data_IF_090543386351
#
_entry.id   IF_090543386351
#
_cell.length_a   1.000
_cell.length_b   1.000
_cell.length_c   1.000
_cell.angle_alpha   90.00
_cell.angle_beta   90.00
_cell.angle_gamma   90.00
#
_symmetry.space_group_name_H-M   'P 1'
#
loop_
_entity.id
_entity.type
_entity.pdbx_description
1 polymer ?
#
# COMPACT_ATOMS: atom_id res chain seq x y z
N UNK A 1 -16.49 -49.61 -58.04
CA UNK A 1 -16.66 -48.14 -57.53
C UNK A 1 -15.81 -48.26 -55.96
N UNK A 2 -14.58 -47.31 -56.06
CA UNK A 2 -14.01 -46.68 -54.64
C UNK A 2 -14.06 -45.03 -54.89
N UNK A 3 -14.86 -45.07 -53.79
CA UNK A 3 -15.22 -43.27 -53.19
C UNK A 3 -13.77 -42.64 -53.13
N UNK A 4 -13.35 -41.36 -54.04
CA UNK A 4 -12.19 -40.73 -53.70
C UNK A 4 -12.81 -39.68 -52.78
N UNK A 5 -12.13 -39.50 -51.54
CA UNK A 5 -12.35 -38.06 -50.54
C UNK A 5 -11.61 -37.09 -50.84
N UNK A 6 -12.02 -36.13 -50.75
CA UNK A 6 -11.41 -34.51 -51.03
C UNK A 6 -11.30 -34.28 -49.63
N UNK A 7 -9.86 -33.93 -49.15
CA UNK A 7 -9.43 -33.37 -48.36
C UNK A 7 -8.89 -31.46 -48.55
N UNK A 8 -9.75 -30.89 -48.17
CA UNK A 8 -9.54 -29.37 -48.73
C UNK A 8 -8.73 -29.15 -47.19
N UNK A 9 -7.21 -28.65 -47.65
CA UNK A 9 -6.61 -27.91 -46.59
C UNK A 9 -7.30 -26.38 -46.34
N UNK A 10 -7.39 -26.03 -45.69
CA UNK A 10 -8.12 -24.80 -44.81
C UNK A 10 -6.96 -24.30 -44.00
N UNK A 11 -5.82 -23.50 -45.53
CA UNK A 11 -4.99 -22.52 -44.82
C UNK A 11 -5.92 -21.73 -44.00
N UNK A 12 -5.62 -21.77 -42.57
CA UNK A 12 -6.23 -20.76 -41.36
C UNK A 12 -5.06 -19.81 -41.58
N UNK A 13 -5.18 -18.51 -42.38
CA UNK A 13 -4.46 -17.24 -42.09
C UNK A 13 -4.31 -17.40 -40.88
N UNK A 14 -3.64 -16.77 -39.81
CA UNK A 14 -3.78 -16.12 -38.58
C UNK A 14 -4.08 -14.69 -38.09
N UNK A 15 -4.98 -14.40 -38.05
CA UNK A 15 -5.56 -13.39 -37.71
C UNK A 15 -4.41 -12.60 -36.71
N UNK A 16 -3.84 -11.31 -37.23
CA UNK A 16 -2.58 -11.23 -36.85
C UNK A 16 -3.27 -10.68 -35.49
N UNK A 17 -2.42 -11.01 -34.33
CA UNK A 17 -2.98 -10.22 -33.07
C UNK A 17 -2.63 -8.58 -33.15
N UNK A 18 -2.52 -7.77 -33.16
CA UNK A 18 -2.25 -6.38 -32.98
C UNK A 18 -1.09 -6.18 -31.95
N UNK A 19 -0.90 -5.75 -32.63
CA UNK A 19 0.84 -5.88 -31.79
C UNK A 19 0.66 -4.61 -30.49
N UNK A 20 0.65 -4.79 -29.61
CA UNK A 20 0.24 -4.20 -28.42
C UNK A 20 0.90 -2.48 -28.89
N UNK A 21 0.79 -1.47 -28.75
CA UNK A 21 0.73 -0.13 -29.15
C UNK A 21 1.79 0.51 -28.01
N UNK A 22 2.89 0.85 -28.00
CA UNK A 22 3.85 2.05 -27.72
C UNK A 22 2.41 3.71 -27.46
N UNK A 23 2.87 3.73 -25.45
CA UNK A 23 1.96 4.82 -25.74
C UNK A 23 2.47 6.14 -25.12
N UNK A 24 2.33 7.59 -24.81
CA UNK A 24 2.78 8.70 -24.43
C UNK A 24 2.41 9.33 -23.70
N UNK A 25 3.33 9.27 -22.38
CA UNK A 25 2.82 9.60 -20.77
C UNK A 25 2.92 11.28 -20.77
N UNK A 26 2.65 12.12 -21.27
CA UNK A 26 3.01 13.39 -21.05
C UNK A 26 2.53 13.70 -19.52
N UNK A 27 3.85 14.35 -18.50
CA UNK A 27 3.90 15.21 -17.41
C UNK A 27 3.89 16.04 -17.23
N UNK A 28 3.12 17.55 -16.81
CA UNK A 28 3.04 18.51 -17.00
C UNK A 28 3.65 19.17 -15.04
N UNK A 29 4.84 19.80 -14.88
CA UNK A 29 5.01 20.36 -13.85
C UNK A 29 4.03 21.10 -12.44
N UNK A 30 2.90 22.02 -13.85
CA UNK A 30 2.65 23.30 -13.89
C UNK A 30 3.58 24.47 -12.74
N UNK A 31 2.89 25.30 -11.92
CA UNK A 31 3.83 26.39 -11.01
C UNK A 31 4.94 25.98 -10.12
N UNK A 32 4.88 24.83 -9.92
CA UNK A 32 5.83 24.20 -8.99
C UNK A 32 6.81 23.42 -9.85
N UNK A 33 8.51 23.35 -9.04
CA UNK A 33 9.06 22.22 -9.30
C UNK A 33 8.60 21.24 -9.06
N UNK A 34 8.69 19.74 -9.35
CA UNK A 34 8.47 18.41 -8.76
C UNK A 34 9.35 17.40 -8.83
N UNK A 35 10.13 17.10 -7.44
CA UNK A 35 11.14 16.65 -7.19
C UNK A 35 10.38 15.18 -6.42
N UNK A 36 11.24 13.84 -6.70
CA UNK A 36 10.50 12.72 -6.19
C UNK A 36 9.22 12.64 -6.02
N UNK A 37 8.92 12.81 -6.98
CA UNK A 37 6.67 12.83 -7.02
C UNK A 37 6.30 11.96 -7.69
N UNK A 38 5.34 11.11 -6.82
CA UNK A 38 4.42 9.77 -7.25
C UNK A 38 3.40 10.49 -8.76
N UNK A 39 3.61 9.76 -9.37
CA UNK A 39 2.08 10.06 -10.45
C UNK A 39 1.60 8.80 -10.73
N UNK A 40 0.39 8.88 -10.49
CA UNK A 40 -0.18 7.61 -11.05
C UNK A 40 -1.70 7.94 -12.21
N UNK A 41 -1.76 7.22 -12.65
CA UNK A 41 -2.16 7.63 -13.96
C UNK A 41 -2.86 6.43 -14.83
N UNK A 42 -4.28 5.82 -15.52
CA UNK A 42 -4.75 4.88 -15.93
C UNK A 42 -4.01 4.52 -17.28
N UNK A 43 -4.10 2.74 -17.13
CA UNK A 43 -3.38 2.12 -17.79
C UNK A 43 -4.19 1.53 -19.45
N UNK A 44 -3.37 1.72 -20.89
CA UNK A 44 -4.08 1.30 -21.70
C UNK A 44 -5.02 -0.10 -21.48
N UNK A 45 -6.18 -0.05 -21.85
CA UNK A 45 -6.64 -1.69 -21.91
C UNK A 45 -6.33 -2.15 -23.03
N UNK A 46 -4.74 -3.12 -23.02
CA UNK A 46 -4.63 -3.68 -23.94
C UNK A 46 -4.67 -5.36 -23.73
N UNK A 47 -4.96 -5.88 -22.56
CA UNK A 47 -4.73 -7.13 -22.05
C UNK A 47 -3.31 -7.19 -21.34
N UNK A 48 -2.64 -6.46 -21.06
CA UNK A 48 -0.93 -6.75 -21.26
C UNK A 48 -0.44 -6.41 -19.68
N UNK A 49 -0.04 -7.43 -18.80
CA UNK A 49 0.48 -7.73 -17.88
C UNK A 49 1.54 -6.87 -17.08
N UNK A 50 2.14 -6.40 -18.13
CA UNK A 50 3.53 -5.80 -17.48
C UNK A 50 3.91 -4.69 -18.35
N UNK A 51 4.46 -3.42 -18.50
CA UNK A 51 4.69 -2.63 -19.09
C UNK A 51 6.04 -1.71 -19.12
N UNK A 52 6.95 -1.11 -19.95
CA UNK A 52 8.04 -0.78 -19.46
C UNK A 52 7.39 0.71 -19.98
N UNK A 53 8.47 1.62 -18.40
CA UNK A 53 8.51 2.67 -18.75
C UNK A 53 9.47 3.33 -19.36
N UNK A 54 9.77 4.14 -20.30
CA UNK A 54 11.43 5.12 -20.08
C UNK A 54 10.74 7.17 -20.33
N UNK A 55 11.88 7.45 -19.47
CA UNK A 55 12.05 8.52 -19.64
C UNK A 55 12.39 9.63 -21.13
N UNK A 56 12.31 10.87 -20.90
CA UNK A 56 12.98 11.37 -22.17
C UNK A 56 14.17 10.99 -22.71
N UNK A 57 15.19 11.09 -21.65
CA UNK A 57 16.63 10.61 -21.97
C UNK A 57 16.48 8.77 -22.36
N UNK A 58 15.35 8.01 -22.92
CA UNK A 58 15.48 6.81 -23.19
C UNK A 58 15.57 5.82 -21.97
N UNK A 59 16.27 6.64 -20.89
CA UNK A 59 15.74 5.65 -19.58
C UNK A 59 15.09 5.15 -19.25
N UNK A 60 15.57 3.76 -18.95
CA UNK A 60 14.24 2.96 -18.04
C UNK A 60 13.90 3.26 -16.56
N UNK A 61 13.11 3.57 -16.45
CA UNK A 61 11.99 4.13 -14.72
C UNK A 61 11.32 3.01 -14.48
N UNK A 62 10.90 2.69 -13.33
CA UNK A 62 10.34 2.23 -12.42
C UNK A 62 8.96 1.93 -12.25
N UNK A 63 8.22 1.23 -12.93
CA UNK A 63 6.65 1.16 -12.97
C UNK A 63 5.89 0.67 -12.36
N UNK A 64 5.01 0.81 -12.01
CA UNK A 64 3.71 -0.20 -11.38
C UNK A 64 2.86 -0.15 -10.98
N UNK A 65 2.19 -1.88 -11.38
CA UNK A 65 0.80 -1.06 -12.23
C UNK A 65 -0.50 -1.85 -10.97
N UNK A 66 -1.27 -1.31 -10.81
CA UNK A 66 -2.19 -1.54 -9.71
C UNK A 66 -3.55 -2.48 -9.84
N UNK A 67 -4.25 -2.79 -9.36
CA UNK A 67 -4.63 -3.91 -9.25
C UNK A 67 -6.71 -3.33 -9.83
N UNK A 68 -6.36 -2.35 -10.28
CA UNK A 68 -7.67 -1.50 -11.31
C UNK A 68 -7.12 -0.54 -12.34
N UNK A 69 -6.18 -1.33 -12.94
CA UNK A 69 -5.95 -0.55 -14.45
C UNK A 69 -5.51 0.77 -14.36
N UNK A 70 -5.03 0.63 -12.90
CA UNK A 70 -3.82 2.21 -12.74
C UNK A 70 -2.57 1.76 -12.99
N UNK A 71 -1.36 2.32 -12.88
CA UNK A 71 -0.11 2.40 -13.09
C UNK A 71 0.41 3.46 -12.14
N UNK A 72 1.52 3.41 -11.12
CA UNK A 72 2.34 4.30 -10.67
C UNK A 72 4.02 4.09 -11.18
N UNK A 73 4.45 5.29 -11.04
CA UNK A 73 6.02 5.68 -11.23
C UNK A 73 6.34 7.21 -10.67
N UNK A 74 7.51 7.29 -10.13
CA UNK A 74 8.03 9.01 -9.65
C UNK A 74 9.02 9.15 -10.67
N UNK A 75 8.40 10.59 -10.54
CA UNK A 75 8.91 11.72 -11.21
C UNK A 75 10.25 12.30 -10.26
N UNK A 76 11.67 12.05 -11.36
CA UNK A 76 13.03 12.40 -10.16
C UNK A 76 13.18 13.61 -10.12
N UNK A 77 13.31 14.68 -11.56
CA UNK A 77 13.40 16.26 -10.82
C UNK A 77 12.72 16.37 -12.14
N UNK A 78 11.20 17.76 -12.22
CA UNK A 78 11.05 18.50 -13.38
C UNK A 78 10.71 19.85 -13.10
N UNK A 79 11.42 20.77 -13.62
CA UNK A 79 11.32 22.13 -13.09
C UNK A 79 10.25 22.95 -13.43
N UNK A 80 9.58 23.57 -12.24
CA UNK A 80 8.62 24.67 -12.88
C UNK A 80 8.30 24.95 -14.15
N UNK A 81 6.61 25.13 -14.85
CA UNK A 81 6.61 24.64 -15.96
C UNK A 81 7.06 23.94 -16.75
N UNK A 82 7.89 22.99 -16.81
CA UNK A 82 8.51 21.74 -17.73
C UNK A 82 6.97 21.02 -17.87
N UNK A 83 7.56 20.49 -19.08
CA UNK A 83 6.98 18.83 -19.27
C UNK A 83 7.55 17.89 -19.54
N UNK A 84 7.53 16.75 -19.17
CA UNK A 84 8.76 15.42 -19.23
C UNK A 84 7.03 14.55 -20.25
N UNK A 85 7.89 13.64 -21.40
CA UNK A 85 6.89 12.77 -22.37
C UNK A 85 7.77 11.57 -22.02
N UNK A 86 6.82 10.95 -21.25
CA UNK A 86 7.48 9.14 -20.97
C UNK A 86 6.77 8.59 -22.30
N UNK A 87 8.06 7.60 -22.74
CA UNK A 87 6.95 6.59 -23.73
C UNK A 87 6.83 5.07 -22.45
N UNK A 88 5.75 4.65 -23.17
CA UNK A 88 5.24 3.54 -22.45
C UNK A 88 4.83 2.35 -22.91
N UNK A 89 5.50 1.33 -23.12
CA UNK A 89 5.68 0.23 -24.06
C UNK A 89 5.66 -0.61 -23.17
N UNK A 90 4.16 -1.95 -24.12
CA UNK A 90 4.25 -3.67 -23.68
C UNK A 90 5.51 -3.81 -23.22
N UNK A 91 5.41 -5.02 -21.80
CA UNK A 91 6.85 -5.47 -21.66
C UNK A 91 5.98 -7.20 -21.34
N UNK A 92 7.22 -8.25 -22.01
CA UNK A 92 6.79 -9.27 -21.80
C UNK A 92 7.47 -9.97 -20.02
N UNK A 93 7.79 -9.66 -19.48
CA UNK A 93 8.50 -9.82 -17.68
C UNK A 93 8.41 -8.23 -17.17
N UNK A 94 8.58 -8.26 -16.12
CA UNK A 94 8.43 -7.24 -15.03
C UNK A 94 10.64 -6.38 -15.38
N UNK A 95 9.71 -4.77 -15.38
CA UNK A 95 11.22 -4.74 -15.96
C UNK A 95 12.11 -3.97 -14.75
N UNK A 96 11.77 -4.09 -13.22
CA UNK A 96 12.51 -3.52 -12.68
C UNK A 96 12.02 -5.06 -11.02
N UNK A 97 12.62 -4.71 -10.49
CA UNK A 97 13.12 -5.30 -9.27
C UNK A 97 12.07 -4.99 -7.91
N UNK A 98 11.62 -5.55 -7.01
CA UNK A 98 11.17 -4.82 -6.15
C UNK A 98 12.18 -4.45 -5.06
N UNK A 99 12.11 -2.75 -4.94
CA UNK A 99 12.78 -1.80 -4.40
C UNK A 99 12.33 -1.48 -2.57
N UNK A 100 10.44 -1.63 -2.77
CA UNK A 100 9.75 -1.18 -1.79
C UNK A 100 9.08 -2.56 -1.03
N UNK A 101 9.76 -2.94 -0.04
CA UNK A 101 9.69 -4.24 0.65
C UNK A 101 8.70 -4.47 1.36
N UNK A 102 7.87 -5.48 1.49
CA UNK A 102 6.86 -5.30 3.16
C UNK A 102 7.12 -6.38 3.50
N UNK A 103 6.94 -6.78 4.72
CA UNK A 103 7.99 -8.37 5.68
C UNK A 103 6.68 -8.51 7.00
N UNK A 104 5.77 -9.61 6.82
CA UNK A 104 5.44 -10.16 7.84
C UNK A 104 6.29 -10.59 9.21
N UNK A 105 6.67 -9.66 10.26
CA UNK A 105 7.10 -10.59 11.29
C UNK A 105 6.59 -9.77 12.79
N UNK A 106 6.32 -10.85 13.23
CA UNK A 106 6.07 -10.73 15.55
C UNK A 106 4.89 -10.08 15.19
N UNK A 107 3.73 -10.30 14.45
CA UNK A 107 2.44 -9.77 14.26
C UNK A 107 2.65 -8.42 13.68
N UNK A 108 3.71 -8.14 13.40
CA UNK A 108 4.09 -6.37 12.58
C UNK A 108 4.52 -6.88 11.18
N UNK A 109 3.87 -5.44 10.47
CA UNK A 109 4.24 -5.61 8.75
C UNK A 109 5.25 -4.27 8.82
N UNK A 110 6.69 -4.83 8.62
CA UNK A 110 7.74 -4.39 8.66
C UNK A 110 8.14 -3.45 6.71
N UNK A 111 7.79 -2.09 7.04
CA UNK A 111 7.78 -1.74 5.55
C UNK A 111 9.45 -1.26 5.08
N UNK A 112 10.03 -1.69 4.45
CA UNK A 112 11.69 -1.14 3.93
C UNK A 112 11.76 -0.69 2.37
N UNK A 113 12.86 0.56 2.35
CA UNK A 113 13.30 0.51 1.16
C UNK A 113 14.51 0.81 1.08
N UNK A 114 14.94 -0.68 0.20
CA UNK A 114 16.55 -1.57 -0.04
C UNK A 114 16.49 -1.98 1.56
N UNK A 115 17.48 -1.54 2.08
CA UNK A 115 17.48 -2.55 3.71
C UNK A 115 17.14 -1.28 4.48
N UNK A 116 16.31 0.04 4.20
CA UNK A 116 16.23 0.56 5.02
C UNK A 116 14.87 1.03 5.87
N UNK A 117 14.60 0.84 7.06
CA UNK A 117 13.31 0.49 7.59
C UNK A 117 12.70 1.98 7.03
N UNK A 118 11.47 2.13 6.68
CA UNK A 118 10.70 3.11 6.56
C UNK A 118 9.61 3.06 8.14
N UNK A 119 8.29 2.48 7.97
CA UNK A 119 7.59 2.32 9.06
C UNK A 119 7.23 0.57 9.43
N UNK A 120 6.89 0.83 10.61
CA UNK A 120 6.33 -1.20 11.11
C UNK A 120 4.58 -0.33 11.34
N UNK A 121 3.94 -1.32 11.02
CA UNK A 121 2.60 -1.27 11.31
C UNK A 121 2.32 -2.81 12.13
N UNK A 122 2.07 -2.44 13.27
CA UNK A 122 1.84 -2.91 14.46
C UNK A 122 0.45 -3.89 14.46
N UNK A 123 0.33 -4.76 13.73
CA UNK A 123 -1.43 -5.43 13.47
C UNK A 123 -1.75 -6.16 14.79
N UNK A 124 -0.73 -6.89 15.21
CA UNK A 124 -1.51 -7.70 16.32
C UNK A 124 -1.34 -7.23 17.59
N UNK A 125 -1.77 -7.73 18.78
CA UNK A 125 -1.44 -7.03 20.23
C UNK A 125 -0.20 -6.87 20.13
N UNK A 126 0.60 -5.84 20.50
CA UNK A 126 1.83 -5.50 20.47
C UNK A 126 1.83 -6.01 22.06
N UNK A 127 3.64 -6.55 22.37
CA UNK A 127 4.34 -6.71 23.59
C UNK A 127 4.33 -5.54 24.35
N UNK A 128 4.59 -5.50 25.60
CA UNK A 128 4.65 -4.36 26.77
C UNK A 128 5.98 -3.98 26.39
N UNK A 129 6.44 -3.07 26.50
CA UNK A 129 7.81 -2.34 26.56
C UNK A 129 8.40 -2.37 27.71
N UNK A 130 7.38 -2.44 28.80
CA UNK A 130 8.14 -2.29 29.92
C UNK A 130 7.36 -3.18 31.40
N UNK A 131 7.60 -3.70 32.26
CA UNK A 131 7.46 -4.43 33.22
C UNK A 131 6.33 -3.85 34.03
N UNK A 132 6.18 -2.46 34.16
CA UNK A 132 5.14 -1.58 34.92
C UNK A 132 3.97 -1.28 34.55
N UNK A 133 3.72 -1.34 32.85
CA UNK A 133 2.82 -1.33 32.70
C UNK A 133 1.32 -2.57 32.53
N UNK A 134 0.46 -2.31 32.63
CA UNK A 134 -0.61 -2.98 33.02
C UNK A 134 -1.08 -4.09 31.11
N UNK A 135 -1.16 -5.50 31.14
CA UNK A 135 -1.53 -5.68 30.10
C UNK A 135 -2.70 -4.69 29.40
N UNK A 136 -3.80 -4.33 29.99
CA UNK A 136 -4.78 -4.11 29.41
C UNK A 136 -4.26 -2.61 28.52
N UNK A 137 -2.83 -2.23 28.28
CA UNK A 137 -2.49 -0.98 27.11
C UNK A 137 -2.12 -2.11 25.97
N UNK A 138 -1.96 -3.15 26.42
CA UNK A 138 -1.55 -4.05 24.91
C UNK A 138 -2.61 -3.02 23.64
N UNK A 139 -1.81 -2.85 23.11
CA UNK A 139 -2.97 -2.51 21.36
C UNK A 139 -2.23 -3.42 20.29
N UNK A 140 -3.01 -3.16 19.39
CA UNK A 140 -2.55 -3.34 17.63
C UNK A 140 -3.36 -2.47 16.76
N UNK A 141 -3.07 -2.66 15.35
CA UNK A 141 -3.87 -1.32 14.63
C UNK A 141 -2.85 0.03 14.44
N UNK A 142 -1.65 0.21 14.86
CA UNK A 142 -0.95 1.09 14.78
C UNK A 142 -0.16 1.46 14.36
N UNK A 143 0.93 2.65 13.49
CA UNK A 143 1.99 3.02 12.71
C UNK A 143 3.00 3.09 13.67
N UNK A 144 4.12 2.64 14.06
CA UNK A 144 5.60 2.80 14.56
C UNK A 144 6.22 1.63 14.82
N UNK A 145 7.40 1.78 14.64
CA UNK A 145 8.47 3.46 14.27
C UNK A 145 7.55 4.00 12.99
N UNK A 146 7.49 5.36 13.07
CA UNK A 146 7.98 5.97 11.39
C UNK A 146 9.35 6.55 10.96
N UNK A 147 10.22 6.07 10.65
CA UNK A 147 11.55 6.57 10.59
C UNK A 147 11.69 7.96 9.12
N UNK A 148 12.58 8.73 9.40
CA UNK A 148 13.38 9.56 8.55
C UNK A 148 14.05 9.08 7.90
N UNK A 149 14.17 9.60 6.12
CA UNK A 149 15.47 9.72 5.64
C UNK A 149 16.98 9.03 6.19
N UNK A 150 17.02 9.92 6.86
CA UNK A 150 18.53 9.75 7.97
C UNK A 150 18.16 9.31 8.75
N UNK A 151 17.11 8.35 9.58
CA UNK A 151 16.99 6.89 10.39
C UNK A 151 16.72 7.43 11.62
N UNK A 152 15.98 8.35 11.47
CA UNK A 152 15.29 9.16 12.99
C UNK A 152 14.22 8.67 13.03
N UNK A 153 13.49 7.78 14.09
CA UNK A 153 12.39 7.84 14.84
C UNK A 153 11.99 8.64 15.31
N UNK A 154 10.31 9.16 14.34
CA UNK A 154 9.64 10.63 14.34
C UNK A 154 8.48 10.21 15.17
N UNK A 155 7.84 8.97 15.48
CA UNK A 155 6.82 8.61 16.50
C UNK A 155 7.43 7.67 17.91
N UNK A 156 6.37 7.89 18.63
CA UNK A 156 6.63 7.19 19.85
C UNK A 156 5.93 6.65 20.21
N UNK A 157 5.83 5.31 21.41
CA UNK A 157 5.26 4.20 21.65
C UNK A 157 5.12 4.02 23.33
N UNK A 158 4.19 4.03 23.91
CA UNK A 158 4.17 3.82 25.49
C UNK A 158 4.77 4.95 25.85
N UNK A 159 4.54 5.87 25.85
CA UNK A 159 5.53 7.09 26.40
C UNK A 159 5.01 7.40 27.98
N UNK A 160 6.42 7.60 28.88
CA UNK A 160 5.85 7.75 30.09
C UNK A 160 5.12 8.11 30.77
N UNK A 161 4.60 9.32 30.12
CA UNK A 161 3.55 10.35 30.74
C UNK A 161 2.41 9.99 29.85
N UNK A 162 2.17 9.44 29.13
CA UNK A 162 0.94 8.86 28.39
C UNK A 162 0.77 7.64 27.72
N UNK A 163 0.91 6.58 28.76
CA UNK A 163 1.00 4.78 28.36
C UNK A 163 0.16 4.45 27.62
N UNK A 164 -1.11 5.36 26.95
CA UNK A 164 -1.69 4.69 26.06
C UNK A 164 -1.52 5.29 24.84
N UNK A 165 -0.67 6.04 24.90
CA UNK A 165 -0.34 6.97 23.49
C UNK A 165 0.40 5.47 22.42
N UNK A 166 0.40 5.29 21.27
CA UNK A 166 0.75 4.82 19.81
C UNK A 166 1.67 4.70 18.90
N UNK A 167 2.45 5.82 18.49
CA UNK A 167 2.65 6.40 17.21
C UNK A 167 1.49 7.06 16.19
N UNK A 168 1.35 6.16 15.28
CA UNK A 168 0.11 7.35 14.15
C UNK A 168 -1.10 5.94 14.86
N UNK A 169 -1.88 6.09 15.23
CA UNK A 169 -3.17 5.06 15.72
C UNK A 169 -4.53 6.06 15.10
N UNK A 170 -5.53 5.10 14.74
CA UNK A 170 -7.45 5.58 15.23
C UNK A 170 -8.00 5.30 16.07
N UNK A 171 -8.34 6.58 17.02
CA UNK A 171 -9.07 6.38 18.44
C UNK A 171 -10.14 7.39 18.23
N UNK A 172 -11.10 7.21 18.93
CA UNK A 172 -12.23 7.90 19.23
C UNK A 172 -12.98 8.25 20.81
N UNK A 173 -12.61 9.54 21.37
CA UNK A 173 -12.12 9.82 22.65
C UNK A 173 -13.28 10.43 23.25
N UNK A 174 -14.26 10.40 22.66
CA UNK A 174 -15.72 10.86 23.40
C UNK A 174 -16.72 10.11 22.41
N UNK A 175 -17.36 9.02 22.72
CA UNK A 175 -18.27 8.52 22.04
C UNK A 175 -19.81 8.51 22.31
N UNK A 176 -20.79 7.89 21.76
CA UNK A 176 -22.02 7.05 22.68
C UNK A 176 -22.93 6.20 21.88
N UNK A 177 -22.38 5.25 21.96
CA UNK A 177 -23.16 4.04 21.96
C UNK A 177 -24.05 2.92 22.44
N UNK A 178 -25.48 3.16 21.81
CA UNK A 178 -26.81 2.84 22.26
C UNK A 178 -26.63 2.98 23.66
N UNK A 179 -26.65 4.61 24.04
CA UNK A 179 -26.98 5.54 25.28
C UNK A 179 -25.57 5.19 26.31
N UNK A 180 -24.84 4.11 25.74
CA UNK A 180 -23.29 4.19 26.81
C UNK A 180 -22.09 4.98 26.35
N UNK A 181 -21.32 5.12 26.89
CA UNK A 181 -20.30 6.27 26.52
C UNK A 181 -18.67 5.15 26.60
N UNK A 182 -18.66 4.43 25.29
CA UNK A 182 -16.92 3.67 25.71
C UNK A 182 -16.15 4.84 25.35
N UNK A 183 -14.85 4.71 25.19
CA UNK A 183 -13.58 5.49 24.75
C UNK A 183 -12.43 4.29 24.45
N UNK A 184 -12.42 4.87 22.92
CA UNK A 184 -11.45 3.79 22.25
C UNK A 184 -9.75 4.35 22.09
N UNK A 185 -10.12 5.96 23.23
CA UNK A 185 -8.24 6.23 23.14
C UNK A 185 -7.88 5.97 24.44
N UNK A 186 -8.67 6.19 25.49
CA UNK A 186 -8.30 5.62 26.86
C UNK A 186 -8.85 4.89 27.11
N UNK A 187 -7.60 3.52 26.76
CA UNK A 187 -7.45 2.02 27.40
C UNK A 187 -7.42 1.39 28.88
N UNK A 188 -7.02 2.09 29.56
CA UNK A 188 -6.96 2.39 30.94
C UNK A 188 -8.14 2.06 31.79
N UNK A 189 -8.81 2.64 31.05
CA UNK A 189 -10.09 3.00 31.60
C UNK A 189 -11.16 1.47 31.21
N UNK A 190 -10.90 0.83 30.62
CA UNK A 190 -11.39 -0.36 30.02
C UNK A 190 -12.87 -0.66 29.80
N UNK A 191 -13.07 0.98 29.02
CA UNK A 191 -14.78 1.56 28.60
C UNK A 191 -15.18 0.60 27.27
N UNK A 192 -13.57 0.94 26.67
CA UNK A 192 -13.72 0.31 25.09
C UNK A 192 -12.02 -0.30 24.25
N UNK A 193 -12.02 -0.49 23.44
CA UNK A 193 -10.57 -1.43 22.96
C UNK A 193 -10.71 -1.09 20.93
N UNK A 194 -10.06 -0.94 20.87
CA UNK A 194 -9.69 -1.45 19.15
C UNK A 194 -9.38 -2.55 18.94
N UNK A 195 -9.67 -3.72 18.66
CA UNK A 195 -8.89 -4.95 17.94
C UNK A 195 -8.81 -5.29 16.23
N UNK A 196 -7.64 -5.33 16.19
CA UNK A 196 -7.11 -6.08 14.59
C UNK A 196 -7.78 -7.22 14.10
N UNK A 197 -8.81 -6.93 13.58
CA UNK A 197 -9.71 -7.94 12.49
C UNK A 197 -8.85 -8.65 11.39
N UNK A 198 -8.24 -7.84 10.83
CA UNK A 198 -7.02 -9.01 9.58
C UNK A 198 -6.42 -7.47 8.45
N UNK A 199 -5.71 -8.31 7.99
CA UNK A 199 -5.07 -8.08 6.45
C UNK A 199 -5.83 -8.55 5.57
N UNK A 200 -6.26 -7.67 4.24
CA UNK A 200 -6.63 -7.93 3.07
C UNK A 200 -6.13 -7.82 1.85
N UNK A 201 -5.00 -6.93 1.58
CA UNK A 201 -4.00 -6.78 0.84
C UNK A 201 -2.71 -6.43 1.03
N UNK A 202 -1.90 -7.57 0.99
CA UNK A 202 -0.08 -6.56 0.98
C UNK A 202 0.57 -7.00 -0.48
N UNK A 203 1.69 -6.02 -0.57
CA UNK A 203 2.50 -6.03 -1.58
C UNK A 203 3.56 -5.61 -1.09
N UNK A 204 4.28 -6.16 -2.35
CA UNK A 204 5.90 -5.19 -2.42
C UNK A 204 6.01 -5.05 -3.64
N UNK A 205 6.96 -3.50 -4.21
CA UNK A 205 6.96 -3.06 -5.95
C UNK A 205 7.94 -2.30 -5.82
N UNK A 206 8.32 -1.91 -7.22
CA UNK A 206 9.78 -1.67 -7.61
C UNK A 206 8.87 -0.33 -7.45
N UNK A 207 8.21 0.58 -6.94
CA UNK A 207 7.69 2.18 -6.58
C UNK A 207 7.23 2.11 -5.27
N UNK A 208 6.23 1.42 -4.74
CA UNK A 208 5.87 1.36 -3.61
C UNK A 208 5.61 0.01 -3.19
N UNK A 209 5.60 -0.15 -1.87
CA UNK A 209 4.80 -1.24 -1.22
C UNK A 209 3.27 -0.33 -0.42
N UNK A 210 2.69 -1.98 0.37
CA UNK A 210 1.34 -1.52 1.11
C UNK A 210 0.56 -2.20 1.50
N UNK A 211 -0.66 -2.29 2.36
CA UNK A 211 -1.60 -3.27 2.98
C UNK A 211 -2.96 -2.64 3.04
N UNK A 212 -3.73 -3.46 3.33
CA UNK A 212 -5.36 -3.41 3.98
C UNK A 212 -5.19 -3.79 4.95
N UNK A 213 -5.69 -3.14 6.10
CA UNK A 213 -6.51 -3.69 7.22
C UNK A 213 -7.45 -3.59 7.79
N UNK A 214 -8.32 -4.28 8.79
CA UNK A 214 -9.38 -4.19 9.12
C UNK A 214 -9.29 -3.77 10.90
N UNK A 215 -9.91 -3.23 11.53
CA UNK A 215 -9.88 -3.48 12.64
C UNK A 215 -11.80 -3.18 13.39
N UNK A 216 -12.14 -3.55 14.58
CA UNK A 216 -12.99 -2.73 15.05
C UNK A 216 -12.85 -2.50 16.47
N UNK A 217 -13.93 -1.73 16.68
CA UNK A 217 -14.20 -1.03 17.93
C UNK A 217 -15.09 -1.59 18.71
N UNK A 218 -14.38 -1.59 20.21
CA UNK A 218 -15.45 -2.92 20.68
C UNK A 218 -16.08 -2.42 22.35
N UNK A 219 -17.31 -1.98 22.41
CA UNK A 219 -17.37 -1.40 23.65
C UNK A 219 -17.88 -2.34 24.77
N UNK A 220 -16.44 -2.17 25.63
CA UNK A 220 -16.55 -3.26 26.73
C UNK A 220 -17.65 -2.98 27.86
N UNK A 221 -18.19 -1.83 27.95
CA UNK A 221 -19.31 -1.63 28.93
C UNK A 221 -20.75 -2.65 28.84
N UNK A 222 -20.94 -2.46 27.51
CA UNK A 222 -22.11 -3.83 27.12
C UNK A 222 -21.60 -5.26 28.12
N UNK A 223 -22.62 -6.07 28.18
CA UNK A 223 -23.02 -7.32 28.63
C UNK A 223 -23.63 -7.71 27.49
N UNK A 224 -23.49 -8.72 26.51
CA UNK A 224 -22.31 -9.28 26.25
C UNK A 224 -21.34 -7.79 25.70
N UNK A 225 -19.93 -7.44 25.37
CA UNK A 225 -19.67 -7.02 24.63
C UNK A 225 -19.99 -6.73 23.55
N UNK A 226 -19.81 -5.74 22.89
CA UNK A 226 -20.55 -5.28 21.55
C UNK A 226 -19.32 -4.52 20.46
N UNK A 227 -19.54 -4.68 19.07
CA UNK A 227 -18.90 -4.12 18.07
C UNK A 227 -19.50 -2.69 17.67
N UNK A 228 -19.33 -1.71 18.36
CA UNK A 228 -19.60 -0.58 17.84
C UNK A 228 -19.26 0.22 16.45
N UNK A 229 -18.07 -0.37 15.95
CA UNK A 229 -17.41 0.31 14.50
C UNK A 229 -16.83 -1.26 14.12
N UNK A 230 -17.10 -0.69 12.78
CA UNK A 230 -16.08 -1.82 12.02
C UNK A 230 -15.15 -0.91 10.79
#
# INVERSE_FOLDING_TARGET
MPFRFILALGLGLPLGQAAAANHLLRVDAGQHERSGTPVTFPLPDAGQAHWQLTDPDGKAVAIQSEGHGSASFIVGKLAAFETAVYMLAPAAKPTHKNVVHLAKQNGKLRITIGDRTVLHYQAEKSELPRADLDPIYRRGGYIHPVVTPGGTVITDDYPRNHKHHHGIWFPWTNTIFEGRKPDFWNMGNGTGTVEFTGLHSQWSGPVHAGFSSSHQFVDLIAKPKKVALT
#
